data_IF_805675869433
#
_entry.id   IF_805675869433
#
_cell.length_a   1.000
_cell.length_b   1.000
_cell.length_c   1.000
_cell.angle_alpha   90.00
_cell.angle_beta   90.00
_cell.angle_gamma   90.00
#
_symmetry.space_group_name_H-M   'P 1'
#
loop_
_entity.id
_entity.type
_entity.pdbx_description
1 polymer ?
#
# COMPACT_ATOMS: atom_id res chain seq x y z
N UNK A 1 21.47 4.77 4.56
CA UNK A 1 20.14 4.39 4.07
C UNK A 1 19.79 4.69 2.32
N UNK A 2 19.89 3.63 1.97
CA UNK A 2 19.51 3.37 0.31
C UNK A 2 18.79 4.55 -0.25
N UNK A 3 18.76 4.70 -1.49
CA UNK A 3 17.25 5.70 -2.14
C UNK A 3 16.15 5.13 -2.12
N UNK A 4 16.36 3.70 -2.43
CA UNK A 4 15.22 3.02 -2.87
C UNK A 4 14.60 2.64 -0.97
N UNK A 5 15.28 2.53 0.05
CA UNK A 5 14.61 2.72 1.49
C UNK A 5 13.86 4.07 1.75
N UNK A 6 14.55 5.17 1.53
CA UNK A 6 14.02 6.26 1.67
C UNK A 6 12.65 6.58 1.08
N UNK A 7 12.45 6.24 -0.44
CA UNK A 7 11.02 6.52 -1.24
C UNK A 7 10.20 5.43 -0.65
N UNK A 8 11.05 4.00 -0.08
CA UNK A 8 9.91 3.11 0.46
C UNK A 8 9.17 3.64 2.25
N UNK A 9 10.10 4.02 2.85
CA UNK A 9 9.70 4.81 3.76
C UNK A 9 8.91 5.26 3.71
N UNK A 10 9.14 6.83 3.26
CA UNK A 10 8.22 7.78 2.74
C UNK A 10 6.75 7.03 2.41
N UNK A 11 6.61 5.85 1.12
CA UNK A 11 5.45 5.61 1.35
C UNK A 11 4.54 4.74 2.07
N UNK A 12 5.57 4.23 2.92
CA UNK A 12 4.88 4.10 4.34
C UNK A 12 4.01 4.47 5.37
N UNK A 13 4.91 5.94 5.56
CA UNK A 13 4.74 6.64 6.25
C UNK A 13 3.20 7.26 5.68
N UNK A 14 3.56 7.53 4.53
CA UNK A 14 2.23 8.33 4.00
C UNK A 14 1.13 7.55 3.80
N UNK A 15 0.92 6.16 3.69
CA UNK A 15 -0.08 4.88 3.15
C UNK A 15 -0.71 4.90 4.74
N UNK A 16 0.46 4.99 5.90
CA UNK A 16 -0.32 4.26 6.96
C UNK A 16 -0.79 5.32 7.79
N UNK A 17 -0.50 6.87 7.87
CA UNK A 17 -0.80 7.71 8.15
C UNK A 17 -1.86 8.09 7.40
N UNK A 18 -2.41 7.70 5.97
CA UNK A 18 -3.68 8.02 5.23
C UNK A 18 -4.63 7.25 5.83
N UNK A 19 -4.61 6.02 6.39
CA UNK A 19 -5.17 4.82 6.54
C UNK A 19 -5.45 5.53 8.04
N UNK A 20 -4.94 5.69 8.69
CA UNK A 20 -5.26 5.88 10.29
C UNK A 20 -6.16 6.71 10.49
N UNK A 21 -5.82 8.05 9.60
CA UNK A 21 -6.71 9.26 9.31
C UNK A 21 -8.03 8.95 9.26
N UNK A 22 -7.79 8.47 7.91
CA UNK A 22 -9.32 8.32 6.89
C UNK A 22 -10.16 7.34 8.38
N UNK A 23 -9.24 5.99 8.75
CA UNK A 23 -10.31 5.20 9.92
C UNK A 23 -11.08 6.39 11.31
N UNK A 24 -10.44 7.02 11.61
CA UNK A 24 -10.71 8.04 12.93
C UNK A 24 -11.38 8.75 12.03
N UNK A 25 -11.46 9.65 10.87
CA UNK A 25 -12.47 10.46 10.50
C UNK A 25 -13.81 9.54 10.15
N UNK A 26 -13.46 8.50 9.29
CA UNK A 26 -14.99 7.76 9.17
C UNK A 26 -15.63 7.47 10.56
N UNK A 27 -15.08 6.64 11.63
CA UNK A 27 -15.79 6.50 12.54
C UNK A 27 -16.43 7.62 13.66
N UNK A 28 -15.99 8.85 13.64
CA UNK A 28 -16.27 10.03 14.16
C UNK A 28 -17.62 10.48 13.22
N UNK A 29 -17.58 10.44 12.17
CA UNK A 29 -18.76 10.86 11.42
C UNK A 29 -19.90 9.63 11.48
N UNK A 30 -19.59 8.50 11.20
CA UNK A 30 -20.10 7.61 11.70
C UNK A 30 -20.85 7.79 13.03
N UNK A 31 -20.12 7.97 14.05
CA UNK A 31 -21.10 8.25 15.47
C UNK A 31 -22.12 9.59 15.24
N UNK A 32 -21.94 10.67 14.40
CA UNK A 32 -22.52 11.92 14.78
C UNK A 32 -23.50 12.48 13.10
N UNK A 33 -23.25 11.41 12.35
CA UNK A 33 -24.05 11.97 11.57
C UNK A 33 -24.89 10.67 10.41
N UNK A 34 -23.63 9.40 10.83
CA UNK A 34 -24.35 8.18 10.44
C UNK A 34 -23.77 7.85 8.55
N UNK A 35 -24.02 6.87 8.03
CA UNK A 35 -23.86 7.05 6.85
C UNK A 35 -25.17 7.45 5.84
N UNK A 36 -24.61 7.74 4.73
CA UNK A 36 -23.65 7.83 3.72
C UNK A 36 -23.01 8.81 4.46
N UNK A 37 -23.05 9.88 4.82
CA UNK A 37 -22.28 11.02 4.86
C UNK A 37 -20.82 10.89 5.08
N UNK A 38 -20.71 9.57 6.45
CA UNK A 38 -19.74 9.11 6.85
C UNK A 38 -18.07 9.18 6.04
N UNK A 39 -18.92 8.64 4.42
CA UNK A 39 -17.98 8.00 3.28
C UNK A 39 -16.89 9.81 3.64
N UNK A 40 -17.14 11.00 3.56
CA UNK A 40 -16.13 11.95 3.99
C UNK A 40 -14.82 11.79 4.35
N UNK A 41 -14.94 10.66 4.86
CA UNK A 41 -13.70 10.39 5.57
C UNK A 41 -12.92 9.61 5.00
N UNK A 42 -13.21 9.30 3.71
CA UNK A 42 -11.98 8.81 2.63
C UNK A 42 -11.26 9.84 2.03
N UNK A 43 -11.11 11.25 2.58
CA UNK A 43 -10.80 12.01 1.98
C UNK A 43 -9.20 12.60 1.92
N UNK A 44 -9.06 11.84 3.73
CA UNK A 44 -7.65 11.63 3.93
C UNK A 44 -6.47 10.57 3.40
N UNK A 45 -7.11 9.87 2.38
CA UNK A 45 -6.63 8.89 1.34
C UNK A 45 -6.00 9.83 0.49
N UNK A 46 -6.28 11.39 0.26
CA UNK A 46 -5.28 12.00 -0.79
C UNK A 46 -3.73 11.96 -0.59
N UNK A 47 -3.49 11.99 0.97
CA UNK A 47 -2.50 11.91 1.25
C UNK A 47 -1.53 10.85 0.92
N UNK A 48 -1.99 9.64 0.62
CA UNK A 48 -1.44 8.52 -0.17
C UNK A 48 -0.78 9.17 -1.79
N UNK A 49 -0.94 10.45 -2.47
CA UNK A 49 -0.79 10.65 -3.79
C UNK A 49 0.22 11.53 -3.32
N UNK A 50 1.11 12.15 -1.95
CA UNK A 50 2.52 12.76 -1.46
C UNK A 50 3.37 11.48 -1.92
N UNK A 51 2.84 10.04 -1.65
CA UNK A 51 3.68 9.10 -1.45
C UNK A 51 4.41 8.59 -2.52
N UNK A 52 3.79 9.19 -4.20
CA UNK A 52 4.25 9.16 -5.38
C UNK A 52 5.25 10.13 -5.96
N UNK A 53 5.38 11.54 -5.42
CA UNK A 53 6.23 12.18 -5.24
C UNK A 53 7.59 11.82 -4.83
N UNK A 54 7.82 10.42 -4.12
CA UNK A 54 9.10 10.40 -3.69
C UNK A 54 10.27 10.18 -4.44
N UNK A 55 10.32 9.53 -5.65
CA UNK A 55 10.82 9.59 -6.78
C UNK A 55 11.62 11.17 -7.46
N UNK A 56 10.98 12.25 -6.90
CA UNK A 56 11.03 13.09 -7.37
C UNK A 56 11.40 14.18 -6.44
N UNK A 57 11.48 13.56 -5.50
CA UNK A 57 11.53 14.30 -3.97
C UNK A 57 13.36 14.12 -4.03
N UNK A 58 13.88 12.57 -3.90
CA UNK A 58 14.95 11.95 -3.73
C UNK A 58 15.62 11.99 -4.79
N UNK A 59 15.99 12.64 -5.42
CA UNK A 59 17.05 12.45 -7.16
C UNK A 59 17.62 11.91 -6.56
N UNK A 60 18.74 10.89 -7.91
CA UNK A 60 19.54 9.93 -7.86
C UNK A 60 20.94 11.18 -8.26
N UNK A 61 21.77 10.18 -7.37
CA UNK A 61 23.11 10.86 -7.02
C UNK A 61 23.64 10.43 -8.72
N UNK A 62 24.37 11.90 -9.39
CA UNK A 62 25.02 11.68 -10.55
C UNK A 62 26.60 10.94 -10.40
N UNK A 63 26.60 9.47 -10.26
CA UNK A 63 27.35 8.86 -9.90
C UNK A 63 27.44 7.50 -11.45
N UNK A 64 28.75 7.21 -11.65
CA UNK A 64 28.85 6.07 -12.80
C UNK A 64 27.76 5.14 -12.65
N UNK A 65 27.34 4.35 -11.85
CA UNK A 65 26.44 3.25 -11.55
C UNK A 65 25.06 3.63 -11.50
N UNK A 66 24.43 3.49 -12.57
CA UNK A 66 23.31 3.95 -12.78
C UNK A 66 22.07 3.10 -12.42
N UNK A 67 22.65 1.43 -12.62
CA UNK A 67 21.97 0.47 -11.37
C UNK A 67 22.57 -0.88 -10.69
N UNK A 68 22.31 -0.82 -9.73
CA UNK A 68 22.81 -1.86 -8.91
C UNK A 68 21.63 -3.19 -9.46
N UNK A 69 22.01 -3.84 -9.67
CA UNK A 69 21.29 -5.39 -9.85
C UNK A 69 21.01 -5.75 -8.54
N UNK A 70 21.55 -5.26 -7.46
CA UNK A 70 20.71 -5.88 -6.09
C UNK A 70 19.54 -5.55 -5.99
N UNK A 71 19.43 -4.06 -6.53
CA UNK A 71 18.19 -2.97 -6.22
C UNK A 71 17.19 -3.53 -7.19
N UNK A 72 17.53 -4.09 -8.50
CA UNK A 72 17.01 -4.47 -9.24
C UNK A 72 16.05 -5.76 -8.68
N UNK A 73 17.24 -6.58 -8.36
CA UNK A 73 16.62 -7.87 -7.84
C UNK A 73 15.62 -7.77 -6.85
N UNK A 74 15.58 -6.81 -5.63
CA UNK A 74 14.90 -6.47 -4.21
C UNK A 74 13.42 -6.04 -5.43
N UNK A 75 13.35 -4.96 -6.24
CA UNK A 75 12.67 -4.35 -6.29
C UNK A 75 11.92 -5.39 -7.23
N UNK A 76 12.42 -6.04 -7.93
CA UNK A 76 11.26 -7.25 -8.44
C UNK A 76 10.66 -8.10 -7.61
N UNK A 77 11.60 -8.97 -6.82
CA UNK A 77 11.21 -9.84 -5.56
C UNK A 77 10.15 -8.80 -4.91
N UNK A 78 10.05 -7.45 -4.44
CA UNK A 78 8.79 -6.95 -3.90
C UNK A 78 7.85 -6.81 -4.53
N UNK A 79 8.08 -6.56 -5.95
CA UNK A 79 6.58 -6.23 -6.80
C UNK A 79 5.48 -7.58 -7.09
N UNK A 80 6.76 -8.54 -6.95
CA UNK A 80 5.53 -10.03 -7.04
C UNK A 80 5.66 -10.40 -5.68
N UNK A 81 5.65 -9.77 -4.44
CA UNK A 81 5.11 -10.14 -3.26
C UNK A 81 3.78 -8.98 -3.12
N UNK A 82 4.28 -7.73 -3.85
CA UNK A 82 2.87 -6.66 -3.29
C UNK A 82 1.57 -7.23 -4.25
N UNK A 83 2.11 -8.04 -5.72
CA UNK A 83 0.63 -8.28 -6.17
C UNK A 83 0.26 -9.74 -5.97
N UNK A 84 1.16 -10.26 -5.48
CA UNK A 84 0.49 -11.70 -4.81
C UNK A 84 -0.32 -11.59 -3.45
N UNK A 85 -0.27 -10.50 -2.74
CA UNK A 85 -0.64 -9.93 -1.67
C UNK A 85 -2.30 -9.44 -1.94
N UNK A 86 -2.05 -8.02 -3.10
CA UNK A 86 -2.77 -7.79 -3.32
C UNK A 86 -4.12 -8.04 -3.93
N UNK A 87 -3.65 -9.38 -4.75
CA UNK A 87 -4.44 -10.24 -5.72
C UNK A 87 -5.47 -10.90 -4.49
N UNK A 88 -4.44 -11.47 -3.44
CA UNK A 88 -5.43 -12.51 -2.58
C UNK A 88 -6.24 -11.78 -1.78
N UNK A 89 -6.11 -10.03 -1.35
CA UNK A 89 -6.94 -8.97 -0.70
C UNK A 89 -8.30 -8.93 -1.94
N UNK A 90 -8.18 -8.90 -3.21
CA UNK A 90 -9.10 -8.77 -3.84
C UNK A 90 -10.21 -9.59 -3.87
N UNK A 91 -9.40 -10.77 -4.14
CA UNK A 91 -10.64 -12.20 -4.01
C UNK A 91 -11.18 -12.17 -2.82
N UNK A 92 -10.30 -11.85 -1.24
CA UNK A 92 -11.09 -11.70 -0.47
C UNK A 92 -11.91 -11.20 -0.24
N UNK A 93 -11.94 -10.08 -0.54
CA UNK A 93 -13.25 -8.19 -0.74
C UNK A 93 -14.54 -8.83 -1.61
N UNK A 94 -13.90 -9.50 -2.98
CA UNK A 94 -14.72 -9.99 -3.78
C UNK A 94 -15.68 -10.92 -3.19
N UNK A 95 -15.01 -12.32 -2.54
CA UNK A 95 -16.00 -13.30 -1.67
C UNK A 95 -16.68 -12.47 -0.82
N UNK A 96 -16.24 -12.05 0.18
CA UNK A 96 -16.63 -11.75 1.16
C UNK A 96 -17.98 -10.43 0.58
N UNK A 97 -18.42 -9.69 0.17
CA UNK A 97 -19.22 -9.12 -0.45
C UNK A 97 -19.81 -10.06 -0.90
N UNK A 98 -19.71 -10.84 -2.14
CA UNK A 98 -20.87 -12.14 -2.49
C UNK A 98 -21.73 -12.47 -1.06
N UNK A 99 -20.75 -12.99 -0.19
CA UNK A 99 -21.11 -13.73 0.69
C UNK A 99 -22.39 -12.91 1.68
N UNK A 100 -21.79 -11.48 2.00
CA UNK A 100 -22.51 -10.53 2.18
C UNK A 100 -24.13 -10.29 1.49
N UNK A 101 -23.88 -10.06 0.39
CA UNK A 101 -24.94 -9.90 -0.84
C UNK A 101 -26.08 -11.02 -0.65
N UNK A 102 -25.43 -12.56 -0.54
CA UNK A 102 -26.41 -13.67 -0.29
C UNK A 102 -26.99 -13.82 0.80
N UNK A 103 -26.45 -12.97 1.81
CA UNK A 103 -27.10 -13.33 3.42
C UNK A 103 -28.55 -12.25 3.21
N UNK A 104 -28.07 -10.79 2.75
CA UNK A 104 -29.25 -9.91 2.79
C UNK A 104 -30.16 -10.37 1.66
N UNK A 105 -30.16 -11.47 0.48
CA UNK A 105 -30.72 -11.24 -0.34
C UNK A 105 -31.10 -10.49 -1.23
N UNK A 106 -29.68 -9.68 -1.57
CA UNK A 106 -29.21 -7.94 -2.48
C UNK A 106 -29.25 -8.95 -3.69
N UNK A 107 -29.65 -8.91 -4.86
CA UNK A 107 -29.87 -9.02 -5.69
C UNK A 107 -28.69 -8.78 -6.93
N UNK A 108 -28.28 -7.44 -6.43
CA UNK A 108 -27.73 -6.39 -7.20
C UNK A 108 -26.76 -5.88 -6.42
N UNK A 109 -25.20 -6.03 -7.34
CA UNK A 109 -23.97 -5.56 -6.23
C UNK A 109 -23.98 -3.87 -6.86
N UNK A 110 -23.63 -2.82 -5.58
CA UNK A 110 -23.52 -1.02 -6.74
C UNK A 110 -22.34 -0.99 -7.51
N UNK A 111 -22.49 -0.45 -8.54
CA UNK A 111 -21.54 -0.10 -9.21
C UNK A 111 -20.10 0.31 -8.70
N UNK A 112 -20.48 1.32 -7.32
CA UNK A 112 -19.67 2.34 -7.15
C UNK A 112 -18.41 1.19 -5.85
N UNK A 113 -18.82 -0.16 -5.68
CA UNK A 113 -17.91 -0.77 -5.16
C UNK A 113 -16.60 -1.52 -5.98
N UNK A 114 -16.88 -1.28 -7.24
CA UNK A 114 -15.64 -1.70 -8.12
C UNK A 114 -14.42 -0.75 -7.83
N UNK A 115 -14.59 0.60 -8.62
CA UNK A 115 -13.75 1.43 -7.94
C UNK A 115 -13.02 1.45 -6.66
N UNK A 116 -13.61 1.31 -5.75
CA UNK A 116 -13.19 0.78 -4.05
C UNK A 116 -12.23 -0.66 -3.82
N UNK A 117 -13.08 -1.56 -4.67
CA UNK A 117 -12.04 -2.55 -4.68
C UNK A 117 -10.42 -3.00 -5.17
N UNK A 118 -10.70 -2.16 -6.14
CA UNK A 118 -9.28 -1.95 -6.81
C UNK A 118 -8.88 -0.94 -6.16
N UNK A 119 -9.01 0.24 -5.89
CA UNK A 119 -8.24 1.03 -4.50
C UNK A 119 -7.80 0.40 -3.59
N UNK A 120 -8.39 -0.13 -2.59
CA UNK A 120 -7.79 -1.15 -1.92
C UNK A 120 -7.06 -1.98 -2.23
N UNK A 121 -7.10 -3.37 -3.44
CA UNK A 121 -6.15 -3.67 -3.47
C UNK A 121 -4.92 -2.80 -4.31
N UNK A 122 -5.10 -1.63 -5.04
CA UNK A 122 -3.75 -0.86 -5.12
C UNK A 122 -3.27 -0.33 -4.18
N UNK A 123 -3.60 0.22 -2.81
CA UNK A 123 -3.37 0.41 -1.65
C UNK A 123 -2.63 -0.91 -1.08
N UNK A 124 -2.52 -1.94 -1.07
CA UNK A 124 -2.31 -3.05 -0.37
C UNK A 124 -1.13 -3.44 -1.46
N UNK A 125 -0.97 -3.42 -2.31
CA UNK A 125 0.08 -3.84 -3.33
C UNK A 125 1.12 -2.59 -3.44
N UNK A 126 0.96 -1.60 -2.90
CA UNK A 126 1.97 -0.59 -2.73
C UNK A 126 2.29 -0.53 -1.53
N UNK A 127 1.49 -0.38 -0.56
CA UNK A 127 2.40 -1.05 1.04
C UNK A 127 2.89 -1.82 1.11
N UNK A 128 2.78 -3.53 0.64
CA UNK A 128 3.57 -4.60 0.52
C UNK A 128 4.84 -4.33 0.01
N UNK A 129 4.43 -3.92 -1.20
CA UNK A 129 5.90 -3.79 -2.44
C UNK A 129 6.97 -2.53 -1.28
N UNK A 130 6.43 -1.67 -0.62
CA UNK A 130 7.15 -1.00 -0.08
C UNK A 130 8.02 -1.35 1.42
N UNK A 131 6.98 -1.69 2.08
CA UNK A 131 7.34 -2.97 3.21
C UNK A 131 8.36 -4.14 3.11
N UNK A 132 8.37 -4.90 2.32
CA UNK A 132 9.07 -5.62 1.36
C UNK A 132 10.03 -4.95 0.57
N UNK A 133 10.59 -4.17 0.42
CA UNK A 133 11.96 -3.17 -0.10
C UNK A 133 12.47 -3.11 1.49
N UNK A 134 11.95 -2.67 2.56
CA UNK A 134 12.46 -2.61 3.65
C UNK A 134 12.96 -3.39 4.49
N UNK A 135 12.48 -4.51 4.43
CA UNK A 135 12.71 -5.90 4.86
C UNK A 135 13.62 -6.90 4.22
N UNK A 136 13.56 -6.73 2.81
CA UNK A 136 14.66 -7.34 2.29
C UNK A 136 16.32 -6.72 2.20
N UNK A 137 15.99 -4.81 1.90
CA UNK A 137 17.04 -4.48 2.49
C UNK A 137 17.43 -4.59 3.82
N UNK A 138 16.86 -4.56 4.74
CA UNK A 138 16.69 -4.67 6.57
C UNK A 138 17.78 -6.08 6.70
N UNK A 139 17.21 -7.46 5.97
CA UNK A 139 18.19 -8.60 5.78
C UNK A 139 19.04 -8.65 5.54
N UNK A 140 19.51 -7.69 4.58
CA UNK A 140 20.69 -8.29 3.56
C UNK A 140 22.28 -7.47 4.54
N UNK A 141 21.11 -6.40 4.75
CA UNK A 141 22.44 -5.64 5.65
C UNK A 141 23.08 -6.28 6.93
N UNK A 142 22.15 -7.36 7.58
CA UNK A 142 22.46 -8.50 8.86
C UNK A 142 23.40 -9.15 8.33
N UNK A 143 22.84 -9.60 7.40
CA UNK A 143 24.16 -10.96 6.82
C UNK A 143 25.50 -10.20 6.25
N UNK A 144 25.54 -8.62 5.51
CA UNK A 144 26.85 -8.27 5.60
C UNK A 144 28.05 -8.27 7.05
N UNK A 145 27.05 -8.31 8.19
CA UNK A 145 28.17 -7.82 9.48
C UNK A 145 28.56 -9.27 10.04
N UNK A 146 27.88 -10.73 9.13
CA UNK A 146 28.16 -11.77 9.65
C UNK A 146 28.35 -12.87 8.62
N UNK A 147 29.49 -12.47 7.69
CA UNK A 147 29.83 -13.03 6.62
C UNK A 147 31.14 -13.91 6.68
N UNK A 148 31.71 -14.54 7.82
CA UNK A 148 32.65 -15.70 7.46
C UNK A 148 32.03 -16.95 7.77
N UNK A 149 31.67 -17.59 6.59
CA UNK A 149 31.95 -18.95 6.33
C UNK A 149 32.82 -19.57 5.52
#
# INVERSE_FOLDING_TARGET
MNRMQKISWVMVICISTALILSTIAITILYYKIGFPRAWAGWGFMGITGFAGLGPLIFKKDPGPVQCDERDQLINMKAARAGFAISYGVFGLLCMGIWICCQYRNAETISIHLLPMLFMAAGITAYLTHAITILFLYGKDNKLSEGGAA
#
